data_IF_127450381102
#
_entry.id   IF_127450381102
#
_cell.length_a   1.000
_cell.length_b   1.000
_cell.length_c   1.000
_cell.angle_alpha   90.00
_cell.angle_beta   90.00
_cell.angle_gamma   90.00
#
_symmetry.space_group_name_H-M   'P 1'
#
loop_
_entity.id
_entity.type
_entity.pdbx_description
1 polymer ?
#
# COMPACT_ATOMS: atom_id res chain seq x y z
N UNK A 1 3.17 -18.06 1.35
CA UNK A 1 3.59 -18.03 1.29
C UNK A 1 2.45 -17.23 1.75
N UNK A 2 2.08 -17.11 2.53
CA UNK A 2 0.94 -16.65 3.04
C UNK A 2 1.25 -15.54 3.21
N UNK A 3 2.28 -14.33 3.25
CA UNK A 3 2.21 -13.10 3.84
C UNK A 3 1.06 -12.46 3.17
N UNK A 4 0.16 -12.72 1.77
CA UNK A 4 -0.40 -12.15 1.58
C UNK A 4 -1.63 -12.54 2.26
N UNK A 5 -2.28 -13.18 2.77
CA UNK A 5 -3.13 -13.41 3.24
C UNK A 5 -2.69 -12.54 4.53
N UNK A 6 -1.76 -12.57 5.45
CA UNK A 6 -1.30 -11.62 7.20
C UNK A 6 -1.85 -10.13 6.82
N UNK A 7 -1.16 -10.00 5.41
CA UNK A 7 -1.72 -7.94 5.11
C UNK A 7 -2.86 -8.33 5.03
N UNK A 8 -3.61 -9.41 4.21
CA UNK A 8 -5.65 -8.72 4.45
C UNK A 8 -5.83 -9.02 5.21
N UNK A 9 -5.35 -9.86 6.35
CA UNK A 9 -5.74 -9.91 7.69
C UNK A 9 -5.97 -8.64 8.72
N UNK A 10 -5.13 -8.38 8.33
CA UNK A 10 -4.56 -6.88 8.98
C UNK A 10 -5.08 -5.83 8.39
N UNK A 11 -5.85 -5.50 7.16
CA UNK A 11 -6.01 -4.14 6.53
C UNK A 11 -6.64 -3.35 7.09
N UNK A 12 -7.06 -3.31 8.22
CA UNK A 12 -7.52 -2.59 8.78
C UNK A 12 -6.88 -1.65 10.25
N UNK A 13 -5.33 -2.06 9.56
CA UNK A 13 -3.79 -1.90 10.50
C UNK A 13 -3.66 -0.77 9.59
N UNK A 14 -3.55 -0.83 8.99
CA UNK A 14 -2.73 0.08 7.29
C UNK A 14 -2.95 1.49 8.00
N UNK A 15 -2.31 2.56 8.02
CA UNK A 15 -1.82 3.63 8.37
C UNK A 15 -0.52 4.05 7.43
N UNK A 16 -0.60 5.50 7.75
CA UNK A 16 0.77 6.18 7.03
C UNK A 16 0.91 8.02 7.79
N UNK A 17 2.25 8.32 7.87
CA UNK A 17 2.28 9.51 8.44
C UNK A 17 1.83 10.81 7.36
N UNK A 18 1.78 12.08 8.08
CA UNK A 18 1.70 13.09 7.10
C UNK A 18 1.98 13.54 6.21
N UNK A 19 3.87 12.88 6.37
CA UNK A 19 4.55 12.88 5.33
C UNK A 19 4.85 11.94 4.13
N UNK A 20 3.89 10.89 4.40
CA UNK A 20 4.00 9.72 3.39
C UNK A 20 2.38 9.74 2.60
N UNK A 21 1.56 10.66 3.19
CA UNK A 21 0.51 10.90 2.52
C UNK A 21 0.74 11.94 2.02
N UNK A 22 1.43 13.12 1.52
CA UNK A 22 1.56 13.97 0.68
C UNK A 22 2.47 13.54 0.02
N UNK A 23 3.49 12.35 0.33
CA UNK A 23 4.31 11.72 -0.95
C UNK A 23 3.60 11.10 -1.40
N UNK A 24 2.43 10.03 -1.51
CA UNK A 24 1.84 9.60 -1.88
C UNK A 24 0.67 9.58 -3.12
N UNK A 25 0.55 11.21 -2.52
CA UNK A 25 -0.45 12.19 -3.01
C UNK A 25 0.65 12.54 -4.10
N UNK A 26 1.65 13.16 -4.05
CA UNK A 26 2.37 13.62 -5.11
C UNK A 26 3.18 12.61 -6.01
N UNK A 27 3.71 11.31 -5.54
CA UNK A 27 3.90 10.66 -6.39
C UNK A 27 2.75 9.64 -7.68
N UNK A 28 1.62 9.16 -6.90
CA UNK A 28 0.59 9.14 -7.55
C UNK A 28 -0.31 10.27 -8.82
N UNK A 29 0.08 11.26 -8.30
CA UNK A 29 -0.86 12.67 -8.90
C UNK A 29 -2.55 12.10 -8.59
N UNK A 30 -2.62 11.92 -7.38
CA UNK A 30 -4.18 11.62 -6.98
C UNK A 30 -4.27 12.93 -5.99
N UNK A 31 -5.80 12.89 -5.87
CA UNK A 31 -6.21 13.81 -4.97
C UNK A 31 -7.55 13.65 -4.68
N UNK A 32 -7.11 12.77 -3.70
CA UNK A 32 -7.90 12.36 -2.93
C UNK A 32 -7.98 12.41 -1.38
N UNK A 33 -9.05 12.67 -0.62
CA UNK A 33 -9.06 12.92 0.99
C UNK A 33 -8.40 12.04 1.84
N UNK A 34 -8.74 10.54 1.61
CA UNK A 34 -8.46 9.73 2.16
C UNK A 34 -7.09 8.55 1.83
N UNK A 35 -6.41 9.01 1.70
CA UNK A 35 -4.70 8.22 1.01
C UNK A 35 -4.94 6.93 1.27
N UNK A 36 -5.42 6.76 3.01
CA UNK A 36 -5.01 5.35 3.78
C UNK A 36 -6.42 4.35 2.86
N UNK A 37 -7.34 4.68 2.60
CA UNK A 37 -8.65 4.12 2.23
C UNK A 37 -8.58 4.06 1.04
N UNK A 38 -7.58 4.65 0.10
CA UNK A 38 -7.54 4.63 -1.60
C UNK A 38 -6.37 3.68 -1.96
N UNK A 39 -5.54 3.50 -0.86
CA UNK A 39 -4.52 2.28 -0.87
C UNK A 39 -4.97 0.97 -0.15
N UNK A 40 -5.79 1.31 0.45
CA UNK A 40 -6.45 -0.18 1.17
C UNK A 40 -7.43 -0.80 0.02
N UNK A 41 -8.33 -0.20 -1.15
CA UNK A 41 -8.88 -0.08 -2.20
C UNK A 41 -7.93 -1.07 -3.02
N UNK A 42 -6.91 -0.36 -3.44
CA UNK A 42 -6.16 -0.93 -4.43
C UNK A 42 -5.62 -2.50 -3.79
N UNK A 43 -5.13 -2.76 -2.65
CA UNK A 43 -4.82 -4.00 -2.08
C UNK A 43 -5.59 -4.60 -2.11
N UNK A 44 -7.05 -4.28 -2.02
CA UNK A 44 -7.86 -5.57 -1.85
C UNK A 44 -8.49 -5.71 -3.43
N UNK A 45 -7.99 -5.08 -3.97
CA UNK A 45 -8.23 -5.22 -5.68
C UNK A 45 -7.73 -7.00 -5.77
N UNK A 46 -8.92 -7.69 -6.61
CA UNK A 46 -8.44 -8.96 -6.97
C UNK A 46 -6.93 -8.98 -7.98
N UNK A 47 -7.06 -8.50 -8.92
CA UNK A 47 -5.88 -7.68 -9.58
C UNK A 47 -4.53 -7.23 -8.75
N UNK A 48 -4.41 -7.56 -7.53
CA UNK A 48 -3.30 -7.12 -6.90
C UNK A 48 -2.56 -8.16 -6.75
N UNK A 49 -1.31 -8.45 -7.18
CA UNK A 49 0.13 -9.01 -6.91
C UNK A 49 0.69 -8.56 -5.33
N UNK A 50 -0.09 -9.11 -4.67
CA UNK A 50 0.92 -8.39 -3.33
C UNK A 50 2.26 -9.68 -2.96
N UNK A 51 3.59 -9.51 -2.34
CA UNK A 51 4.54 -10.11 -2.48
C UNK A 51 5.28 -9.51 -1.29
N UNK A 52 5.57 -10.85 -0.56
CA UNK A 52 6.82 -10.01 1.19
C UNK A 52 7.74 -10.21 0.56
N UNK A 53 8.67 -9.00 0.15
CA UNK A 53 10.00 -8.97 0.31
C UNK A 53 11.11 -8.38 1.37
N UNK A 54 11.77 -9.38 2.50
CA UNK A 54 12.71 -9.03 3.59
C UNK A 54 11.52 -8.03 4.46
N UNK A 55 11.33 -6.70 4.66
CA UNK A 55 10.21 -6.75 5.87
C UNK A 55 9.11 -5.58 5.54
N UNK A 56 8.77 -5.58 4.19
CA UNK A 56 7.89 -4.91 3.55
C UNK A 56 7.48 -6.25 2.46
N UNK A 57 5.80 -5.40 2.52
CA UNK A 57 4.93 -5.97 1.20
C UNK A 57 5.05 -4.86 -0.10
N UNK A 58 5.09 -5.50 -0.90
CA UNK A 58 4.79 -4.64 -2.62
C UNK A 58 3.74 -5.19 -3.12
N UNK A 59 2.83 -4.25 -3.16
CA UNK A 59 1.25 -4.55 -3.64
C UNK A 59 0.87 -3.77 -5.03
N UNK A 60 1.18 -4.43 -5.94
CA UNK A 60 1.36 -3.74 -7.39
C UNK A 60 0.10 -4.08 -8.38
N UNK A 61 -0.23 -2.97 -8.45
CA UNK A 61 -2.11 -3.27 -9.07
C UNK A 61 -2.20 -1.74 -9.95
N UNK A 62 -2.97 -1.70 -10.81
CA UNK A 62 -3.32 -0.64 -11.64
C UNK A 62 -2.20 0.73 -12.04
N UNK A 63 -1.09 -0.52 -12.15
CA UNK A 63 0.46 0.46 -12.56
C UNK A 63 0.70 1.46 -11.38
N UNK A 64 0.81 0.91 -10.09
CA UNK A 64 1.27 1.29 -9.42
C UNK A 64 1.90 0.53 -7.68
N UNK A 65 2.61 0.83 -7.71
CA UNK A 65 3.24 -0.12 -6.07
C UNK A 65 3.11 0.84 -4.99
N UNK A 66 2.28 -0.32 -4.00
CA UNK A 66 2.13 0.26 -2.73
C UNK A 66 3.27 -0.52 -1.77
N UNK A 67 3.77 0.51 -1.03
CA UNK A 67 5.06 -0.55 -0.56
C UNK A 67 4.14 -0.33 1.18
N UNK A 68 4.36 -1.34 2.03
CA UNK A 68 3.92 -1.65 3.45
C UNK A 68 4.55 -2.16 4.55
N UNK A 69 4.83 -1.44 5.58
CA UNK A 69 5.80 -2.25 6.51
C UNK A 69 5.46 -3.43 6.96
N UNK A 70 5.98 -4.59 7.11
CA UNK A 70 5.21 -5.98 7.75
C UNK A 70 5.28 -6.09 8.96
N UNK A 71 5.76 -4.62 10.09
CA UNK A 71 5.54 -5.05 11.28
C UNK A 71 5.17 -4.02 11.50
N UNK A 72 5.00 -2.63 11.14
CA UNK A 72 3.79 -1.28 11.92
C UNK A 72 2.64 -1.54 11.08
N UNK A 73 2.58 -2.09 9.95
CA UNK A 73 1.47 -1.91 8.30
C UNK A 73 1.61 -0.41 8.56
N UNK A 74 2.81 0.18 8.11
CA UNK A 74 2.33 1.46 7.84
C UNK A 74 2.91 1.32 6.19
N UNK A 75 1.89 2.43 5.65
CA UNK A 75 2.17 2.38 4.16
C UNK A 75 3.44 3.30 3.95
N UNK A 76 4.23 3.05 3.67
CA UNK A 76 5.79 3.66 3.51
C UNK A 76 6.08 4.59 2.47
N UNK A 77 5.73 3.69 0.99
CA UNK A 77 5.14 5.27 -0.03
C UNK A 77 4.17 4.35 -1.40
N UNK A 78 3.97 4.78 -1.83
CA UNK A 78 3.67 4.17 -3.24
C UNK A 78 4.24 5.33 -4.50
N UNK A 79 3.94 4.22 -5.54
CA UNK A 79 4.89 5.40 -6.78
C UNK A 79 3.85 4.62 -7.96
N UNK A 80 4.14 5.38 -8.70
CA UNK A 80 3.17 4.83 -10.26
C UNK A 80 5.04 3.44 -10.84
N UNK A 81 4.35 2.52 -11.40
CA UNK A 81 5.18 1.55 -12.04
C UNK A 81 5.81 2.37 -13.14
N UNK A 82 7.45 2.14 -13.64
CA UNK A 82 7.59 2.60 -14.94
C UNK A 82 7.75 1.43 -16.20
#
# INVERSE_FOLDING_TARGET
MESKEILLSNIDKLHTTEIGIDRIKRNLKINTENVVKYCKEKILDNNCNIYKQWKNWYCEVDNIIITVNSYSYTIITAHTKK
#
